data_IF_755522157173
#
_entry.id   IF_755522157173
#
_cell.length_a   1.000
_cell.length_b   1.000
_cell.length_c   1.000
_cell.angle_alpha   90.00
_cell.angle_beta   90.00
_cell.angle_gamma   90.00
#
_symmetry.space_group_name_H-M   'P 1'
#
loop_
_entity.id
_entity.type
_entity.pdbx_description
1 polymer ?
#
# COMPACT_ATOMS: atom_id res chain seq x y z
N UNK A 1 -7.77 -27.00 8.56
CA UNK A 1 -6.45 -26.85 9.96
C UNK A 1 -6.56 -25.40 10.80
N UNK A 2 -6.44 -25.02 11.92
CA UNK A 2 -5.99 -23.95 12.87
C UNK A 2 -4.76 -23.22 12.36
N UNK A 3 -3.75 -23.90 11.90
CA UNK A 3 -2.58 -23.14 11.06
C UNK A 3 -2.92 -22.03 9.33
N UNK A 4 -4.04 -22.73 8.89
CA UNK A 4 -4.08 -22.63 7.80
C UNK A 4 -5.27 -20.68 8.22
N UNK A 5 -6.29 -20.99 8.95
CA UNK A 5 -6.72 -19.71 9.33
C UNK A 5 -6.13 -18.79 10.12
N UNK A 6 -4.88 -19.05 10.57
CA UNK A 6 -3.60 -18.30 11.09
C UNK A 6 -3.21 -17.21 9.87
N UNK A 7 -2.52 -18.44 9.14
CA UNK A 7 -2.15 -17.49 8.28
C UNK A 7 -3.02 -16.45 7.44
N UNK A 8 -3.93 -16.69 7.20
CA UNK A 8 -5.09 -16.23 6.53
C UNK A 8 -5.43 -14.99 7.17
N UNK A 9 -5.46 -15.14 8.80
CA UNK A 9 -5.74 -13.97 9.33
C UNK A 9 -4.43 -12.91 9.65
N UNK A 10 -2.85 -13.75 9.55
CA UNK A 10 -2.13 -12.49 9.10
C UNK A 10 -1.86 -11.87 7.75
N UNK A 11 -2.55 -13.15 6.45
CA UNK A 11 -2.45 -11.97 5.34
C UNK A 11 -3.31 -11.00 5.24
N UNK A 12 -4.55 -11.15 5.84
CA UNK A 12 -5.82 -10.23 6.21
C UNK A 12 -5.35 -8.78 6.66
N UNK A 13 -4.95 -9.32 8.06
CA UNK A 13 -4.43 -8.05 9.20
C UNK A 13 -3.13 -7.17 8.89
N UNK A 14 -2.13 -7.89 7.49
CA UNK A 14 -1.04 -7.25 6.63
C UNK A 14 -1.84 -6.35 5.42
N UNK A 15 -2.87 -6.74 4.87
CA UNK A 15 -3.57 -5.95 4.18
C UNK A 15 -4.33 -4.72 4.29
N UNK A 16 -4.66 -4.92 5.78
CA UNK A 16 -5.02 -4.02 6.01
C UNK A 16 -4.86 -3.04 6.94
N UNK A 17 -3.41 -3.54 7.58
CA UNK A 17 -2.17 -2.00 7.93
C UNK A 17 -1.93 -1.75 6.37
N UNK A 18 -1.52 -2.59 5.25
CA UNK A 18 -1.33 -1.57 3.91
C UNK A 18 -2.07 -0.71 3.44
N UNK A 19 -3.30 -1.01 3.92
CA UNK A 19 -4.48 0.09 3.58
C UNK A 19 -4.27 1.16 4.17
N UNK A 20 -4.54 1.04 5.64
CA UNK A 20 -4.19 2.49 6.53
C UNK A 20 -3.01 3.01 6.23
N UNK A 21 -1.75 2.16 5.89
CA UNK A 21 -0.62 3.04 5.53
C UNK A 21 -1.01 3.73 4.00
N UNK A 22 -1.13 3.27 3.24
CA UNK A 22 -1.98 3.99 2.18
C UNK A 22 -2.66 5.56 2.55
N UNK A 23 -3.36 5.41 3.02
CA UNK A 23 -4.58 6.46 3.66
C UNK A 23 -3.25 7.31 3.82
N UNK A 24 -2.56 7.05 4.91
CA UNK A 24 -1.56 8.29 5.54
C UNK A 24 -0.79 8.94 4.61
N UNK A 25 -0.04 7.78 3.30
CA UNK A 25 0.46 8.28 2.45
C UNK A 25 0.09 9.37 1.29
N UNK A 26 -1.50 9.52 1.14
CA UNK A 26 -2.14 9.73 0.40
C UNK A 26 -2.13 10.87 1.10
N UNK A 27 -2.89 11.54 2.29
CA UNK A 27 -2.98 12.47 3.38
C UNK A 27 -1.59 13.09 3.49
N UNK A 28 -0.86 12.50 3.54
CA UNK A 28 0.61 13.54 4.51
C UNK A 28 2.07 13.66 3.39
N UNK A 29 1.92 12.51 2.42
CA UNK A 29 2.92 12.10 1.20
C UNK A 29 3.02 13.52 0.14
N UNK A 30 2.15 14.31 0.79
CA UNK A 30 2.47 14.92 -0.35
C UNK A 30 1.90 15.40 -1.56
N UNK A 31 1.92 16.20 -2.28
CA UNK A 31 0.78 16.64 -3.76
C UNK A 31 1.11 15.37 -5.19
N UNK A 32 2.24 14.96 -4.96
CA UNK A 32 3.00 14.43 -6.36
C UNK A 32 3.10 12.40 -6.00
N UNK A 33 3.39 11.96 -7.06
CA UNK A 33 3.24 10.77 -6.53
C UNK A 33 4.53 10.53 -6.14
N UNK A 34 5.01 11.17 -6.86
CA UNK A 34 7.45 10.87 -6.50
C UNK A 34 6.85 11.36 -4.51
N UNK A 35 6.69 12.29 -4.29
CA UNK A 35 6.81 12.57 -2.76
C UNK A 35 5.85 11.82 -1.76
N UNK A 36 4.55 11.51 -2.73
CA UNK A 36 4.17 9.90 -1.96
C UNK A 36 4.65 8.64 -1.64
N UNK A 37 5.73 8.51 -2.59
CA UNK A 37 6.49 7.29 -2.76
C UNK A 37 7.69 7.18 -1.87
N UNK A 38 8.31 8.95 -1.80
CA UNK A 38 9.36 9.02 -0.91
C UNK A 38 8.97 8.65 0.45
N UNK A 39 7.92 9.57 0.43
CA UNK A 39 7.01 9.29 1.83
C UNK A 39 7.00 7.84 2.54
N UNK A 40 6.29 6.83 1.54
CA UNK A 40 5.79 5.86 2.03
C UNK A 40 7.28 5.19 2.25
N UNK A 41 8.52 5.24 1.62
CA UNK A 41 9.36 4.39 1.59
C UNK A 41 10.06 4.72 2.83
N UNK A 42 10.66 5.97 3.04
CA UNK A 42 11.48 6.42 4.06
C UNK A 42 10.35 6.33 5.60
N UNK A 43 9.23 6.54 5.85
CA UNK A 43 8.44 5.80 6.76
C UNK A 43 8.16 4.74 7.44
N UNK A 44 8.66 3.59 5.89
CA UNK A 44 8.83 1.97 6.50
C UNK A 44 9.91 1.78 6.76
N UNK A 45 11.33 2.30 6.23
CA UNK A 45 13.28 2.27 6.11
C UNK A 45 13.60 2.89 6.76
N UNK A 46 13.02 4.39 7.39
CA UNK A 46 13.49 5.28 7.88
C UNK A 46 15.14 6.18 6.90
N UNK A 47 15.08 5.67 6.05
CA UNK A 47 16.09 5.89 4.97
C UNK A 47 15.56 6.35 3.37
N UNK A 48 15.73 7.63 2.84
CA UNK A 48 15.17 7.82 1.93
C UNK A 48 15.50 6.55 0.46
N UNK A 49 14.43 6.89 -0.47
CA UNK A 49 14.68 5.76 -1.80
C UNK A 49 16.25 6.39 -2.60
N UNK A 50 16.61 5.14 -3.03
CA UNK A 50 17.66 5.73 -4.21
C UNK A 50 16.07 5.32 -5.54
N UNK A 51 17.16 6.32 -6.53
CA UNK A 51 16.25 6.25 -8.13
C UNK A 51 15.88 5.06 -8.39
N UNK A 52 16.05 3.98 -8.28
CA UNK A 52 16.12 2.94 -9.07
C UNK A 52 14.63 2.16 -8.09
N UNK A 53 14.85 2.77 -6.27
CA UNK A 53 13.44 2.07 -5.92
C UNK A 53 12.20 3.22 -5.81
N UNK A 54 12.61 4.44 -6.30
CA UNK A 54 11.64 5.41 -6.47
C UNK A 54 10.87 5.06 -7.81
N UNK A 55 11.71 4.89 -8.52
CA UNK A 55 10.88 4.49 -10.15
C UNK A 55 10.19 2.89 -9.79
N UNK A 56 10.73 1.99 -9.45
CA UNK A 56 10.06 0.45 -9.21
C UNK A 56 8.48 1.26 -8.97
N UNK A 57 8.31 1.68 -7.55
CA UNK A 57 7.20 2.39 -6.43
C UNK A 57 6.40 3.42 -7.44
N UNK A 58 6.60 4.02 -8.50
CA UNK A 58 6.33 4.56 -9.19
C UNK A 58 5.38 4.18 -10.10
N UNK A 59 6.57 2.95 -10.73
CA UNK A 59 5.83 1.85 -12.17
C UNK A 59 4.61 1.17 -11.40
N UNK A 60 4.97 0.59 -10.07
CA UNK A 60 3.62 -0.36 -9.46
C UNK A 60 2.85 0.46 -9.14
N UNK A 61 2.74 1.94 -8.98
CA UNK A 61 1.87 2.64 -8.65
C UNK A 61 0.58 2.91 -9.65
N UNK A 62 1.61 3.82 -11.02
CA UNK A 62 0.54 4.12 -12.17
C UNK A 62 0.26 2.59 -13.01
N UNK A 63 0.43 1.38 -12.87
CA UNK A 63 -0.16 -0.19 -12.95
C UNK A 63 -1.21 -0.20 -12.56
N UNK A 64 -0.73 0.15 -10.81
CA UNK A 64 -2.06 0.10 -10.49
C UNK A 64 -3.05 0.54 -10.34
N UNK A 65 -2.65 1.96 -10.85
CA UNK A 65 -3.70 2.89 -10.88
C UNK A 65 -4.92 2.99 -11.69
N UNK A 66 -3.89 2.24 -12.86
CA UNK A 66 -4.39 2.42 -14.29
C UNK A 66 -5.31 0.88 -14.59
N UNK A 67 -5.06 -0.48 -13.64
CA UNK A 67 -5.69 -1.28 -13.36
C UNK A 67 -7.20 -0.85 -12.89
N UNK A 68 -6.71 -0.44 -11.96
CA UNK A 68 -8.04 0.00 -10.63
C UNK A 68 -9.13 1.11 -11.72
N UNK A 69 -8.87 2.21 -12.34
CA UNK A 69 -9.48 2.91 -12.64
C UNK A 69 -10.11 1.58 -14.03
N UNK A 70 -9.65 1.01 -15.01
CA UNK A 70 -10.59 0.37 -15.92
C UNK A 70 -11.25 -0.77 -15.18
N UNK A 71 -11.01 -1.07 -13.56
CA UNK A 71 -12.08 -2.41 -12.58
C UNK A 71 -11.86 -1.80 -11.33
N UNK A 72 -13.21 -0.94 -11.53
CA UNK A 72 -13.38 -0.19 -10.09
C UNK A 72 -13.98 -1.48 -8.70
N UNK A 73 -14.45 -2.38 -9.70
CA UNK A 73 -14.85 -3.17 -8.74
C UNK A 73 -13.24 -4.32 -7.68
N UNK A 74 -12.81 -4.12 -8.97
CA UNK A 74 -11.36 -4.76 -7.87
C UNK A 74 -10.35 -4.30 -6.98
N UNK A 75 -11.26 -2.40 -6.91
CA UNK A 75 -10.19 -1.54 -5.79
C UNK A 75 -11.49 -1.74 -4.98
N UNK A 76 -12.51 -1.65 -4.86
CA UNK A 76 -14.18 -2.06 -3.82
C UNK A 76 -13.19 -3.33 -2.92
N UNK A 77 -12.96 -4.45 -3.63
CA UNK A 77 -12.69 -5.48 -3.11
C UNK A 77 -11.24 -5.65 -2.31
N UNK A 78 -10.15 -5.02 -2.78
CA UNK A 78 -9.25 -4.84 -1.93
C UNK A 78 -9.56 -4.18 -0.43
N UNK A 79 -10.32 -2.57 -0.76
CA UNK A 79 -10.38 -1.81 0.17
C UNK A 79 -11.47 -2.46 1.01
N UNK A 80 -12.08 -3.63 0.50
CA UNK A 80 -13.23 -4.18 1.60
C UNK A 80 -12.45 -5.31 2.55
N UNK A 81 -11.61 -5.70 2.55
CA UNK A 81 -10.61 -6.33 3.19
C UNK A 81 -10.17 -5.69 4.33
N UNK A 82 -9.80 -6.23 5.70
CA UNK A 82 -10.19 -6.17 7.02
C UNK A 82 -11.52 -6.09 7.59
N UNK A 83 -11.28 -5.78 9.32
CA UNK A 83 -12.50 -5.20 9.74
C UNK A 83 -13.06 -3.66 9.79
N UNK A 84 -11.89 -2.96 9.56
CA UNK A 84 -11.98 -1.23 9.51
C UNK A 84 -12.41 -0.56 8.20
N UNK A 85 -13.11 0.73 8.84
CA UNK A 85 -13.87 1.38 7.77
C UNK A 85 -12.79 1.89 6.85
N UNK A 86 -12.62 2.19 5.21
CA UNK A 86 -11.84 2.75 4.87
C UNK A 86 -12.79 4.62 4.68
N UNK A 87 -11.53 5.56 4.88
CA UNK A 87 -11.87 7.04 4.38
C UNK A 87 -12.54 7.15 2.81
N UNK A 88 -13.85 7.36 2.83
CA UNK A 88 -14.53 7.10 1.49
C UNK A 88 -14.45 8.45 1.08
N UNK A 89 -13.74 9.62 1.64
CA UNK A 89 -13.70 10.48 1.08
C UNK A 89 -12.29 10.79 0.02
N UNK A 90 -11.73 9.59 -0.30
CA UNK A 90 -10.01 9.18 -0.79
C UNK A 90 -10.99 8.19 -2.42
N UNK A 91 -10.18 8.81 -3.30
CA UNK A 91 -10.44 8.50 -4.49
C UNK A 91 -10.20 6.56 -4.59
N UNK A 92 -10.86 5.66 -4.98
CA UNK A 92 -10.91 4.36 -4.43
C UNK A 92 -9.84 3.51 -5.38
N UNK A 93 -9.62 4.24 -6.47
CA UNK A 93 -8.55 4.18 -7.14
C UNK A 93 -7.69 4.00 -7.05
N UNK A 94 -7.05 5.07 -6.83
CA UNK A 94 -5.99 5.99 -6.00
C UNK A 94 -5.73 5.38 -4.74
N UNK A 95 -6.30 5.16 -3.32
CA UNK A 95 -6.47 4.29 -2.48
C UNK A 95 -5.96 3.15 -2.63
N UNK A 96 -6.51 2.20 -3.68
CA UNK A 96 -5.80 1.13 -3.99
C UNK A 96 -5.00 0.57 -4.70
N UNK A 97 -4.71 1.71 -5.45
CA UNK A 97 -2.73 1.73 -6.24
C UNK A 97 -1.56 1.67 -5.06
N UNK A 98 -2.13 2.88 -4.08
CA UNK A 98 -1.44 2.96 -3.10
C UNK A 98 -1.20 1.60 -1.49
N UNK A 99 -2.10 0.99 -1.42
CA UNK A 99 -2.20 -0.05 -0.72
C UNK A 99 -1.66 -1.25 -1.33
N UNK A 100 -1.74 -1.49 -2.98
CA UNK A 100 -0.60 -1.96 -3.30
C UNK A 100 1.16 -1.66 -2.78
N UNK A 101 1.52 -0.47 -3.42
CA UNK A 101 2.75 0.18 -2.99
C UNK A 101 2.87 0.15 -1.55
N UNK A 102 2.11 0.43 -0.54
CA UNK A 102 2.18 -0.12 0.88
C UNK A 102 2.83 -1.17 1.20
N UNK A 103 1.79 -2.06 0.62
CA UNK A 103 1.84 -3.78 0.92
C UNK A 103 3.35 -4.21 0.34
N UNK A 104 3.73 -3.70 -0.90
CA UNK A 104 5.37 -3.94 -1.32
C UNK A 104 6.15 -3.42 -0.37
N UNK A 105 6.31 -2.29 -0.07
CA UNK A 105 7.02 -1.15 1.14
C UNK A 105 7.03 -1.89 2.21
N UNK A 106 6.18 -2.92 3.13
CA UNK A 106 5.64 -3.29 4.05
C UNK A 106 6.38 -4.75 3.99
N UNK A 107 6.46 -5.40 2.95
CA UNK A 107 6.85 -6.74 3.03
C UNK A 107 8.38 -6.50 2.03
N UNK A 108 9.19 -5.53 1.89
CA UNK A 108 10.45 -5.63 1.57
C UNK A 108 11.67 -6.13 3.25
N UNK A 109 12.33 -7.08 3.08
CA UNK A 109 13.05 -8.09 3.94
C UNK A 109 13.78 -7.06 4.40
N UNK A 110 14.27 -5.57 4.17
CA UNK A 110 14.67 -4.83 4.98
C UNK A 110 13.45 -3.97 6.29
N UNK A 111 12.30 -4.23 5.71
CA UNK A 111 11.47 -3.73 6.64
C UNK A 111 11.31 -5.10 7.54
N UNK A 112 11.43 -6.43 7.13
CA UNK A 112 11.03 -7.24 7.93
C UNK A 112 12.35 -7.61 9.08
N UNK A 113 13.60 -7.66 8.18
CA UNK A 113 14.67 -8.64 9.24
C UNK A 113 15.20 -6.99 9.25
N UNK A 114 15.30 -6.23 10.25
CA UNK A 114 15.97 -5.39 11.16
C UNK A 114 16.64 -6.29 12.32
N UNK A 115 18.26 -7.09 12.49
CA UNK A 115 18.38 -7.51 13.43
C UNK A 115 19.62 -6.69 14.02
#
# INVERSE_FOLDING_TARGET
TPLQALAAMNDVQMLEASRHFAERIVKKGGATPESRAGFAFETATAREPNSRELSVLLDIYRDGLAKYRAHPDMAGELLAAGESKRDESLDAADHAAWTLVASLVLNLDEVLNRN
#
